data_IF_931681264900
#
_entry.id   IF_931681264900
#
_cell.length_a   1.000
_cell.length_b   1.000
_cell.length_c   1.000
_cell.angle_alpha   90.00
_cell.angle_beta   90.00
_cell.angle_gamma   90.00
#
_symmetry.space_group_name_H-M   'P 1'
#
loop_
_entity.id
_entity.type
_entity.pdbx_description
1 polymer ?
#
# COMPACT_ATOMS: atom_id res chain seq x y z
N UNK A 1 -6.05 -7.14 -17.33
CA UNK A 1 -5.41 -8.20 -16.96
C UNK A 1 -4.06 -7.51 -16.65
N UNK A 2 -3.86 -7.05 -15.49
CA UNK A 2 -2.61 -6.24 -15.59
C UNK A 2 -1.37 -7.15 -15.22
N UNK A 3 -0.99 -7.48 -16.51
CA UNK A 3 0.57 -8.24 -16.17
C UNK A 3 1.78 -7.60 -15.51
N UNK A 4 1.55 -8.20 -13.60
CA UNK A 4 2.38 -7.93 -12.78
C UNK A 4 3.51 -7.97 -13.31
N UNK A 5 4.86 -6.86 -13.47
CA UNK A 5 5.88 -6.62 -13.93
C UNK A 5 6.96 -7.52 -13.00
N UNK A 6 7.39 -8.35 -13.88
CA UNK A 6 8.66 -9.26 -13.34
C UNK A 6 9.58 -9.08 -12.62
N UNK A 7 9.42 -9.35 -11.06
CA UNK A 7 10.16 -9.37 -10.11
C UNK A 7 9.86 -7.60 -9.21
N UNK A 8 8.83 -7.53 -9.40
CA UNK A 8 8.51 -6.59 -8.41
C UNK A 8 8.06 -7.68 -7.07
N UNK A 9 8.44 -7.17 -5.63
CA UNK A 9 7.49 -7.42 -4.75
C UNK A 9 6.33 -6.90 -4.77
N UNK A 10 5.25 -8.05 -4.26
CA UNK A 10 4.30 -8.27 -4.16
C UNK A 10 3.89 -7.47 -3.10
N UNK A 11 3.14 -6.26 -2.63
CA UNK A 11 3.06 -5.91 -1.20
C UNK A 11 2.11 -6.10 -0.56
N UNK A 12 1.35 -7.12 0.43
CA UNK A 12 0.28 -7.01 0.75
C UNK A 12 0.48 -5.78 1.55
N UNK A 13 -0.34 -5.17 1.53
CA UNK A 13 -0.81 -4.05 1.99
C UNK A 13 -1.55 -4.05 3.49
N UNK A 14 -2.20 -5.29 3.69
CA UNK A 14 -2.89 -5.71 5.37
C UNK A 14 -2.02 -5.71 6.44
N UNK A 15 -0.92 -6.15 6.35
CA UNK A 15 0.22 -6.13 7.22
C UNK A 15 0.70 -4.64 7.68
N UNK A 16 1.08 -4.13 6.49
CA UNK A 16 1.52 -2.81 6.38
C UNK A 16 0.39 -1.63 7.18
N UNK A 17 -0.41 -1.61 6.99
CA UNK A 17 -2.07 -1.03 7.59
C UNK A 17 -2.74 -2.35 8.72
N UNK A 18 -2.38 -2.58 9.95
CA UNK A 18 -2.98 -3.39 10.67
C UNK A 18 -4.41 -2.79 10.99
N UNK A 19 -4.16 -1.13 11.20
CA UNK A 19 -5.36 -0.42 11.66
C UNK A 19 -6.51 -0.52 10.80
N UNK A 20 -5.98 -0.69 9.73
CA UNK A 20 -7.48 -0.45 8.83
C UNK A 20 -8.34 -2.00 8.42
N UNK A 21 -9.18 -1.65 7.72
CA UNK A 21 -9.77 -3.24 7.28
C UNK A 21 -9.62 -2.97 5.44
N UNK A 22 -9.79 -4.12 5.30
CA UNK A 22 -9.87 -4.12 4.07
C UNK A 22 -10.53 -3.29 3.19
N UNK A 23 -11.27 -3.24 2.87
CA UNK A 23 -12.03 -2.08 2.50
C UNK A 23 -11.45 -1.12 2.72
N UNK A 24 -11.26 -0.36 4.04
CA UNK A 24 -10.45 0.60 4.03
C UNK A 24 -9.02 0.93 3.28
N UNK A 25 -8.21 0.43 3.08
CA UNK A 25 -7.34 -0.36 2.81
C UNK A 25 -7.45 -0.15 1.00
N UNK A 26 -8.23 -1.23 0.51
CA UNK A 26 -8.70 -0.70 -0.77
C UNK A 26 -9.18 0.47 -1.76
N UNK A 27 -9.90 1.31 -0.34
CA UNK A 27 -10.43 2.70 -0.82
C UNK A 27 -8.65 3.77 -0.52
N UNK A 28 -8.03 3.70 0.67
CA UNK A 28 -6.67 4.15 0.58
C UNK A 28 -5.73 3.94 -0.45
N UNK A 29 -5.73 2.68 -1.44
CA UNK A 29 -5.24 2.06 -2.61
C UNK A 29 -5.49 2.96 -3.50
N UNK A 30 -6.75 3.01 -3.77
CA UNK A 30 -7.49 3.90 -4.97
C UNK A 30 -6.92 5.31 -4.58
N UNK A 31 -7.04 5.71 -3.36
CA UNK A 31 -6.92 7.33 -3.41
C UNK A 31 -4.96 7.58 -3.88
N UNK A 32 -3.90 6.52 -3.20
CA UNK A 32 -3.22 7.22 -3.31
C UNK A 32 -2.27 6.81 -5.32
N UNK A 33 -3.65 6.05 -5.64
CA UNK A 33 -3.14 5.69 -7.33
C UNK A 33 -3.72 6.56 -8.15
N UNK A 34 -5.01 6.86 -7.98
CA UNK A 34 -5.97 7.82 -8.93
C UNK A 34 -6.35 8.97 -8.63
N UNK A 35 -6.24 9.57 -6.89
CA UNK A 35 -5.65 11.00 -6.71
C UNK A 35 -7.38 11.91 -6.97
N UNK A 36 -8.10 11.29 -7.03
CA UNK A 36 -9.51 11.92 -7.74
C UNK A 36 -10.25 11.32 -7.39
N UNK A 37 -11.59 11.93 -6.31
CA UNK A 37 -12.74 11.13 -5.65
C UNK A 37 -13.90 10.67 -6.73
N UNK A 38 -13.96 11.01 -7.65
CA UNK A 38 -14.69 10.98 -9.01
C UNK A 38 -14.41 9.72 -9.88
N UNK A 39 -12.88 9.62 -10.25
CA UNK A 39 -12.85 8.28 -10.78
C UNK A 39 -12.71 7.39 -9.54
N UNK A 40 -12.50 7.05 -8.50
CA UNK A 40 -12.69 6.19 -7.69
C UNK A 40 -14.20 5.84 -7.18
N UNK A 41 -14.63 6.83 -7.26
CA UNK A 41 -16.45 6.58 -7.26
C UNK A 41 -17.10 5.78 -8.32
N UNK A 42 -16.81 6.13 -9.37
CA UNK A 42 -16.95 5.58 -10.80
C UNK A 42 -16.46 4.17 -10.86
N UNK A 43 -14.70 4.00 -10.02
CA UNK A 43 -14.09 2.60 -10.11
C UNK A 43 -15.19 1.49 -9.28
N UNK A 44 -15.67 2.02 -7.88
CA UNK A 44 -15.99 1.67 -6.52
C UNK A 44 -17.87 1.21 -7.10
N UNK A 45 -18.88 1.49 -7.97
CA UNK A 45 -19.50 1.51 -8.49
C UNK A 45 -20.90 2.46 -7.11
N UNK A 46 -20.05 3.51 -6.38
CA UNK A 46 -20.57 4.27 -5.33
C UNK A 46 -20.31 5.42 -5.67
N UNK A 47 -21.20 6.78 -4.44
CA UNK A 47 -20.85 8.20 -4.81
C UNK A 47 -19.54 8.78 -4.49
N UNK A 48 -19.13 9.97 -4.66
CA UNK A 48 -18.03 10.39 -3.98
C UNK A 48 -17.83 10.55 -2.73
N UNK A 49 -19.04 11.33 -2.02
CA UNK A 49 -19.51 11.45 -0.76
C UNK A 49 -18.54 9.87 0.10
N UNK A 50 -19.51 8.71 -0.19
CA UNK A 50 -18.97 7.59 0.17
C UNK A 50 -17.57 7.12 -0.26
N UNK A 51 -16.88 7.73 -1.22
CA UNK A 51 -15.44 7.60 -1.23
C UNK A 51 -14.79 8.47 -0.28
N UNK A 52 -15.32 10.05 -0.26
CA UNK A 52 -14.61 11.09 0.62
C UNK A 52 -14.72 10.47 2.13
N UNK A 53 -15.62 9.65 2.76
CA UNK A 53 -16.09 9.28 3.99
C UNK A 53 -15.25 8.32 4.31
N UNK A 54 -14.82 7.53 3.72
CA UNK A 54 -14.04 6.24 3.81
C UNK A 54 -12.05 6.82 3.91
N UNK A 55 -12.10 7.71 3.06
CA UNK A 55 -10.61 8.64 3.36
C UNK A 55 -10.40 9.30 4.64
N UNK A 56 -11.77 9.65 4.46
CA UNK A 56 -11.85 10.42 6.29
C UNK A 56 -11.49 9.43 7.60
N UNK A 57 -12.00 8.36 7.35
CA UNK A 57 -12.52 7.06 8.24
C UNK A 57 -10.88 6.58 8.45
N UNK A 58 -10.20 6.57 7.11
CA UNK A 58 -8.78 5.87 7.14
C UNK A 58 -7.75 7.14 7.94
N UNK A 59 -8.10 8.61 7.72
CA UNK A 59 -7.32 9.50 8.31
C UNK A 59 -7.04 9.28 9.72
N UNK A 60 -8.78 9.00 10.42
CA UNK A 60 -8.66 8.82 11.94
C UNK A 60 -8.61 7.75 12.40
N UNK A 61 -8.75 6.60 12.07
CA UNK A 61 -7.52 5.53 12.13
C UNK A 61 -5.99 5.19 12.23
N UNK A 62 -5.82 6.24 11.56
CA UNK A 62 -3.88 6.37 11.50
C UNK A 62 -3.45 7.43 12.15
N UNK A 63 -4.39 8.21 13.53
CA UNK A 63 -4.34 9.73 13.69
C UNK A 63 -3.57 10.64 12.80
N UNK A 64 -3.81 10.59 11.97
CA UNK A 64 -3.37 12.07 11.11
C UNK A 64 -4.42 12.92 11.08
N UNK A 65 -3.79 14.20 11.32
CA UNK A 65 -4.29 15.90 11.06
C UNK A 65 -5.04 16.03 10.17
N UNK A 66 -4.94 15.40 8.84
CA UNK A 66 -5.39 16.04 7.71
C UNK A 66 -5.24 14.76 6.40
N UNK A 67 -5.66 15.04 5.74
CA UNK A 67 -6.19 14.30 4.58
C UNK A 67 -4.79 13.76 3.74
N UNK A 68 -3.69 15.01 3.88
CA UNK A 68 -2.84 15.13 2.34
C UNK A 68 -1.63 14.05 2.98
N UNK A 69 -1.36 14.00 4.69
CA UNK A 69 -1.10 13.25 5.23
C UNK A 69 -1.07 11.60 4.64
N UNK A 70 -2.47 11.28 4.28
CA UNK A 70 -2.10 10.22 3.96
C UNK A 70 -1.00 9.28 2.64
N UNK A 71 -0.62 10.32 2.13
CA UNK A 71 -0.13 10.38 0.72
C UNK A 71 1.43 9.77 1.78
N UNK A 72 2.25 11.23 2.65
CA UNK A 72 3.19 10.34 3.26
C UNK A 72 2.76 9.20 3.74
N UNK A 73 2.76 8.94 4.57
CA UNK A 73 2.02 7.78 5.69
C UNK A 73 2.25 6.26 4.92
N UNK A 74 1.49 6.52 4.17
CA UNK A 74 1.31 5.65 3.14
C UNK A 74 2.00 4.97 2.20
N UNK A 75 3.19 6.16 1.51
CA UNK A 75 4.68 5.89 1.04
C UNK A 75 5.61 5.31 1.79
N UNK A 76 5.97 6.11 3.16
CA UNK A 76 6.81 5.57 3.77
C UNK A 76 6.64 4.57 4.19
N UNK A 77 5.36 3.93 4.75
CA UNK A 77 5.10 2.50 4.95
C UNK A 77 5.37 1.05 3.98
N UNK A 78 4.73 1.95 2.96
CA UNK A 78 5.02 0.50 1.47
C UNK A 78 6.53 0.45 1.14
N UNK A 79 7.43 1.88 1.27
CA UNK A 79 8.57 2.11 0.81
C UNK A 79 9.39 1.01 2.04
N UNK A 80 8.89 1.35 3.23
CA UNK A 80 10.14 0.07 4.62
C UNK A 80 9.91 -0.92 4.50
N UNK A 81 8.39 -1.04 3.94
CA UNK A 81 7.86 -2.71 3.41
C UNK A 81 8.85 -3.60 2.62
N UNK A 82 8.78 -3.02 1.01
CA UNK A 82 9.47 -2.61 0.29
C UNK A 82 10.96 -3.03 0.67
N UNK A 83 11.60 -2.07 0.82
CA UNK A 83 13.26 -2.25 1.59
C UNK A 83 13.58 -3.36 2.33
N UNK A 84 12.76 -3.79 3.49
CA UNK A 84 12.66 -4.90 4.10
C UNK A 84 12.28 -6.36 3.31
N UNK A 85 11.99 -5.98 2.31
CA UNK A 85 11.60 -7.56 1.50
C UNK A 85 12.80 -7.46 0.43
N UNK A 86 13.66 -6.54 0.00
CA UNK A 86 14.98 -6.63 -1.12
C UNK A 86 15.96 -6.28 -0.13
N UNK A 87 16.16 -6.07 1.28
CA UNK A 87 17.26 -6.46 2.11
C UNK A 87 17.36 -8.37 2.78
N UNK A 88 16.38 -8.64 2.68
CA UNK A 88 16.00 -10.26 2.92
C UNK A 88 16.19 -11.15 1.82
N UNK A 89 15.98 -10.27 0.49
CA UNK A 89 16.47 -11.61 -0.99
C UNK A 89 17.97 -11.13 -0.89
N UNK A 90 18.72 -10.15 -0.74
CA UNK A 90 20.00 -10.13 -1.11
C UNK A 90 20.97 -10.37 -0.04
N UNK A 91 20.31 -11.08 1.71
CA UNK A 91 20.98 -11.80 2.41
C UNK A 91 20.44 -12.82 2.35
N UNK A 92 19.39 -13.78 1.63
CA UNK A 92 19.40 -14.75 1.10
C UNK A 92 20.84 -15.07 -0.24
N UNK A 93 20.31 -14.64 -1.10
CA UNK A 93 21.95 -14.42 -2.14
C UNK A 93 22.97 -14.58 -1.56
N UNK A 94 23.59 -14.03 -0.65
CA UNK A 94 24.76 -14.30 -0.55
C UNK A 94 24.80 -15.49 0.69
N UNK A 95 23.87 -15.97 1.04
CA UNK A 95 24.11 -17.16 1.81
C UNK A 95 24.33 -18.53 0.85
N UNK A 96 23.24 -17.85 -0.22
CA UNK A 96 22.84 -19.32 -0.92
C UNK A 96 24.67 -19.71 -1.88
N UNK A 97 24.99 -18.17 -2.33
CA UNK A 97 26.41 -18.11 -3.13
C UNK A 97 27.47 -18.73 -1.94
N UNK A 98 27.53 -18.58 -0.76
CA UNK A 98 28.59 -19.34 0.13
C UNK A 98 28.38 -20.63 0.81
N UNK A 99 27.21 -21.29 0.12
CA UNK A 99 26.87 -22.09 0.57
C UNK A 99 26.97 -23.41 -0.88
N UNK A 100 27.25 -22.89 -2.29
CA UNK A 100 27.56 -23.51 -3.03
C UNK A 100 28.71 -23.23 -3.80
N UNK A 101 29.62 -22.58 -2.67
CA UNK A 101 31.60 -22.72 -2.64
C UNK A 101 31.98 -23.33 -2.12
N UNK A 102 31.41 -24.87 -1.69
CA UNK A 102 31.57 -25.73 -0.31
C UNK A 102 30.81 -27.18 -1.46
#
# INVERSE_FOLDING_TARGET
>A
MIRLIKGMPVVELKPVFPELTEIQLNYLCMFMNYGSYSKIAAIMGCSEDNVKRHIQRCKEKLGLSSVDMLGIVYNARVQCCIMQHLKIHAGLVKQTSQRNAH
#
